data_IF_486864759377
#
_entry.id   IF_486864759377
#
_cell.length_a   1.000
_cell.length_b   1.000
_cell.length_c   1.000
_cell.angle_alpha   90.00
_cell.angle_beta   90.00
_cell.angle_gamma   90.00
#
_symmetry.space_group_name_H-M   'P 1'
#
loop_
_entity.id
_entity.type
_entity.pdbx_description
1 polymer ?
#
# COMPACT_ATOMS: atom_id res chain seq x y z
N UNK A 1 -17.04 3.22 5.50
CA UNK A 1 -15.98 2.65 5.51
C UNK A 1 -15.18 3.65 6.11
N UNK A 2 -13.87 2.95 6.55
CA UNK A 2 -12.71 3.16 7.24
C UNK A 2 -11.60 3.91 6.57
N UNK A 3 -10.83 4.38 6.33
CA UNK A 3 -9.71 4.73 5.57
C UNK A 3 -7.71 4.91 6.18
N UNK A 4 -7.70 4.03 6.94
CA UNK A 4 -6.47 3.74 8.14
C UNK A 4 -5.32 3.83 6.77
N UNK A 5 -4.77 4.65 6.83
CA UNK A 5 -3.35 4.98 6.69
C UNK A 5 -2.21 4.12 7.28
N UNK A 6 -1.27 2.74 6.70
CA UNK A 6 -0.49 2.30 7.86
C UNK A 6 0.73 2.65 7.91
N UNK A 7 1.12 3.91 7.27
CA UNK A 7 2.26 4.53 7.35
C UNK A 7 1.93 5.49 8.26
N UNK A 8 0.88 6.06 8.85
CA UNK A 8 0.33 7.41 9.55
C UNK A 8 0.16 7.22 10.97
N UNK A 9 -0.87 5.80 11.04
CA UNK A 9 -1.41 5.52 12.60
C UNK A 9 -0.99 5.08 13.52
N UNK A 10 0.36 3.79 12.66
CA UNK A 10 1.29 3.34 13.72
C UNK A 10 1.82 1.85 13.22
N UNK A 11 1.23 1.88 11.59
CA UNK A 11 2.52 0.50 11.20
C UNK A 11 1.10 -0.81 10.94
N UNK A 12 1.56 -1.38 10.46
CA UNK A 12 0.87 -2.80 9.94
C UNK A 12 -0.12 -3.40 11.32
N UNK A 13 0.85 -3.28 12.34
CA UNK A 13 0.21 -3.90 13.06
C UNK A 13 -0.87 -3.01 14.23
N UNK A 14 -0.60 -1.71 14.11
CA UNK A 14 -1.70 -1.25 14.20
C UNK A 14 -3.24 -1.33 13.20
N UNK A 15 -2.94 -1.01 12.39
CA UNK A 15 -3.27 -1.26 10.82
C UNK A 15 -5.00 -2.79 11.15
N UNK A 16 -3.75 -3.88 11.33
CA UNK A 16 -4.29 -4.63 11.88
C UNK A 16 -5.81 -4.37 13.00
N UNK A 17 -5.10 -4.20 14.32
CA UNK A 17 -6.28 -3.92 15.35
C UNK A 17 -7.41 -2.95 14.99
N UNK A 18 -7.29 -2.02 14.06
CA UNK A 18 -8.43 -0.95 13.21
C UNK A 18 -9.03 -1.88 12.39
N UNK A 19 -8.51 -2.80 11.80
CA UNK A 19 -9.16 -3.56 10.71
C UNK A 19 -10.51 -4.98 11.03
N UNK A 20 -9.55 -5.34 12.06
CA UNK A 20 -10.90 -6.52 13.54
C UNK A 20 -11.75 -5.58 13.86
N UNK A 21 -11.56 -4.37 14.52
CA UNK A 21 -12.53 -3.75 15.25
C UNK A 21 -13.30 -2.85 14.28
N UNK A 22 -13.29 -2.53 12.97
CA UNK A 22 -13.60 -2.68 12.31
C UNK A 22 -14.73 -3.69 11.54
N UNK A 23 -14.41 -4.32 11.55
CA UNK A 23 -14.99 -5.67 10.66
C UNK A 23 -15.49 -6.23 12.10
N UNK A 24 -16.03 -5.79 12.92
CA UNK A 24 -16.75 -6.49 14.34
C UNK A 24 -18.14 -5.41 14.52
N UNK A 25 -18.10 -4.30 13.50
CA UNK A 25 -19.07 -3.31 13.60
C UNK A 25 -19.55 -3.30 12.21
N UNK A 26 -19.29 -4.39 11.58
CA UNK A 26 -19.31 -4.29 10.01
C UNK A 26 -19.11 -3.18 8.84
N UNK A 27 -17.60 -2.35 9.08
CA UNK A 27 -17.29 -1.10 9.03
C UNK A 27 -16.39 -1.79 7.62
N UNK A 28 -16.40 -1.39 6.70
CA UNK A 28 -15.34 -2.19 5.20
C UNK A 28 -13.77 -0.37 5.64
N UNK A 29 -12.85 -1.67 5.04
CA UNK A 29 -11.40 -0.62 5.03
C UNK A 29 -11.05 -0.77 3.70
N UNK A 30 -10.76 0.91 3.02
CA UNK A 30 -10.52 1.37 2.14
C UNK A 30 -9.14 2.22 2.26
N UNK A 31 -7.68 2.17 2.49
CA UNK A 31 -7.28 2.29 3.41
C UNK A 31 -6.39 3.39 1.93
N UNK A 32 -5.92 4.46 2.82
CA UNK A 32 -5.45 5.93 2.45
C UNK A 32 -3.66 5.32 2.05
N UNK A 33 -3.67 6.19 0.45
CA UNK A 33 -2.15 5.92 0.00
C UNK A 33 -1.39 5.03 0.05
N UNK A 34 -0.23 4.73 0.08
CA UNK A 34 0.96 4.14 0.23
C UNK A 34 0.38 2.80 -0.62
N UNK A 35 0.01 2.20 -1.86
CA UNK A 35 -0.24 1.37 -2.16
C UNK A 35 0.13 -0.04 -2.30
N UNK A 36 1.68 0.24 -2.63
CA UNK A 36 2.57 -0.45 -2.43
C UNK A 36 2.55 -1.62 -0.93
N UNK A 37 1.96 -0.81 0.32
CA UNK A 37 1.94 -1.51 1.68
C UNK A 37 0.71 -2.06 1.77
N UNK A 38 -0.34 -1.27 1.21
CA UNK A 38 -1.40 -1.26 1.25
C UNK A 38 -2.75 -2.14 0.70
N UNK A 39 -1.85 -2.49 -0.49
CA UNK A 39 -2.48 -4.14 -1.37
C UNK A 39 -2.58 -5.53 -0.44
N UNK A 40 -1.34 -5.11 0.47
CA UNK A 40 -0.86 -6.62 1.33
C UNK A 40 -2.07 -6.75 2.21
N UNK A 41 -2.43 -5.50 2.83
CA UNK A 41 -3.14 -5.31 4.11
C UNK A 41 -4.66 -5.36 3.78
N UNK A 42 -4.84 -4.74 3.21
CA UNK A 42 -6.56 -5.25 2.30
C UNK A 42 -6.86 -6.37 1.51
N UNK A 43 -5.75 -7.31 1.07
CA UNK A 43 -5.85 -8.53 0.67
C UNK A 43 -5.79 -9.28 1.51
N UNK A 44 -5.23 -9.07 2.98
CA UNK A 44 -5.23 -9.82 4.29
C UNK A 44 -6.56 -9.82 5.14
N UNK A 45 -7.44 -9.03 4.75
CA UNK A 45 -8.49 -8.88 5.68
C UNK A 45 -9.80 -8.80 4.99
N UNK A 46 -10.87 -9.42 5.36
CA UNK A 46 -12.34 -10.11 4.82
C UNK A 46 -13.04 -9.41 4.68
N UNK A 47 -12.70 -7.98 5.23
CA UNK A 47 -13.33 -6.43 5.18
C UNK A 47 -12.95 -5.60 4.06
N UNK A 48 -12.16 -5.84 3.59
CA UNK A 48 -11.23 -5.22 3.02
C UNK A 48 -12.05 -4.60 1.52
N UNK A 49 -12.33 -3.31 0.91
CA UNK A 49 -13.07 -3.11 -0.28
C UNK A 49 -12.53 -2.50 -0.87
N UNK A 50 -11.37 -1.53 -0.98
CA UNK A 50 -10.94 -1.12 -2.47
C UNK A 50 -9.40 -0.69 -2.12
N UNK A 51 -8.83 -0.70 -2.88
CA UNK A 51 -6.84 -0.15 -2.96
C UNK A 51 -7.03 1.53 -3.28
N UNK A 52 -6.61 2.62 -2.66
CA UNK A 52 -6.27 3.94 -3.53
C UNK A 52 -4.77 3.43 -3.98
N UNK A 53 -4.69 4.19 -5.45
CA UNK A 53 -3.95 3.86 -6.23
C UNK A 53 -3.57 5.54 -6.83
N UNK A 54 -2.16 5.75 -6.66
CA UNK A 54 -1.68 6.65 -7.09
C UNK A 54 -1.08 6.53 -8.33
N UNK A 55 -1.64 7.47 -9.03
CA UNK A 55 -0.50 7.72 -10.99
C UNK A 55 0.88 8.85 -10.42
N UNK A 56 1.68 8.87 -11.54
CA UNK A 56 3.03 9.18 -11.58
C UNK A 56 2.27 11.21 -11.52
N UNK A 57 0.95 11.41 -11.75
CA UNK A 57 0.64 12.74 -12.16
C UNK A 57 0.43 13.62 -10.43
N UNK A 58 0.09 12.55 -9.42
CA UNK A 58 0.42 12.20 -8.04
C UNK A 58 1.58 12.62 -7.45
N UNK A 59 2.53 11.41 -7.46
CA UNK A 59 3.94 11.36 -7.28
C UNK A 59 5.05 11.34 -8.15
N UNK A 60 5.95 12.05 -8.21
CA UNK A 60 6.56 12.07 -9.47
C UNK A 60 7.57 10.95 -9.27
N UNK A 61 8.15 10.27 -7.98
CA UNK A 61 8.22 9.33 -7.90
C UNK A 61 7.97 7.89 -8.18
N UNK A 62 6.59 7.82 -8.48
CA UNK A 62 5.79 6.80 -8.66
C UNK A 62 6.47 6.19 -10.17
N UNK A 63 6.80 4.83 -9.98
CA UNK A 63 7.24 3.89 -11.09
C UNK A 63 8.84 3.91 -11.04
N UNK A 64 9.05 4.96 -10.41
CA UNK A 64 11.11 5.03 -10.55
C UNK A 64 12.11 4.60 -9.60
N UNK A 65 11.32 4.19 -8.36
CA UNK A 65 11.97 4.09 -7.17
C UNK A 65 11.68 2.42 -6.72
N UNK A 66 11.39 2.02 -7.42
CA UNK A 66 11.11 0.37 -7.01
C UNK A 66 11.40 -0.64 -8.33
N UNK A 67 12.07 -1.54 -8.15
CA UNK A 67 12.54 -2.64 -9.55
C UNK A 67 11.21 -3.30 -10.16
N UNK A 68 10.09 -3.25 -8.71
CA UNK A 68 8.40 -3.90 -9.10
C UNK A 68 7.60 -3.11 -9.08
N UNK A 69 6.66 -2.88 -9.88
CA UNK A 69 5.86 -2.26 -9.66
C UNK A 69 4.51 -2.69 -9.83
N UNK A 70 3.11 -1.76 -9.32
CA UNK A 70 1.73 -2.59 -9.19
C UNK A 70 1.59 -1.97 -10.86
N UNK A 71 1.06 -2.74 -11.07
CA UNK A 71 0.23 -2.70 -12.85
C UNK A 71 -1.04 -2.91 -12.49
N UNK A 72 -2.23 -1.75 -13.25
CA UNK A 72 -3.58 -2.26 -13.01
C UNK A 72 -4.37 -2.87 -14.14
N UNK A 73 -4.51 -4.40 -14.30
CA UNK A 73 -5.08 -5.11 -15.18
C UNK A 73 -6.58 -5.19 -15.14
N UNK A 74 -7.67 -5.11 -15.90
CA UNK A 74 -9.04 -4.81 -15.66
C UNK A 74 -9.70 -3.94 -15.07
N UNK A 75 -8.72 -2.86 -14.04
CA UNK A 75 -9.45 -2.10 -13.08
C UNK A 75 -8.77 -3.16 -11.56
N UNK A 76 -7.75 -4.15 -11.82
CA UNK A 76 -7.26 -4.97 -10.15
C UNK A 76 -5.84 -4.45 -10.30
N UNK A 77 -5.53 -4.53 -9.40
CA UNK A 77 -4.35 -4.55 -9.11
C UNK A 77 -3.62 -5.91 -8.22
N UNK A 78 -2.84 -6.57 -7.93
CA UNK A 78 -1.98 -7.85 -7.42
C UNK A 78 -0.98 -7.75 -6.49
N UNK A 79 -1.15 -8.15 -5.74
CA UNK A 79 0.02 -8.35 -4.37
C UNK A 79 0.70 -9.29 -4.98
N UNK A 80 2.58 -8.92 -4.93
CA UNK A 80 3.92 -9.56 -5.55
C UNK A 80 3.31 -10.64 -5.05
N UNK A 81 3.86 -11.77 -5.69
CA UNK A 81 4.69 -12.73 -4.99
C UNK A 81 6.17 -13.18 -4.79
N UNK A 82 6.20 -11.70 -4.05
CA UNK A 82 8.08 -11.50 -2.99
C UNK A 82 7.66 -11.84 -1.93
N UNK A 83 8.84 -12.02 -0.98
CA UNK A 83 9.00 -11.87 0.00
C UNK A 83 8.44 -10.78 0.48
N UNK A 84 8.10 -10.47 1.87
CA UNK A 84 7.50 -8.98 2.30
C UNK A 84 6.88 -8.80 1.54
N UNK A 85 7.17 -6.90 1.47
CA UNK A 85 6.27 -6.05 0.54
C UNK A 85 6.68 -6.13 -0.53
N UNK A 86 7.59 -6.94 -1.18
CA UNK A 86 8.17 -6.67 -2.32
C UNK A 86 8.90 -5.83 -3.09
N UNK A 87 9.09 -4.76 -2.39
CA UNK A 87 9.38 -3.56 -2.50
C UNK A 87 11.02 -3.54 -2.53
N UNK A 88 11.89 -3.47 -3.61
CA UNK A 88 13.32 -3.82 -4.06
C UNK A 88 13.71 -1.89 -4.39
N UNK A 89 14.74 -1.54 -3.75
CA UNK A 89 14.61 0.34 -4.08
C UNK A 89 15.63 -0.07 -5.50
N UNK A 90 15.35 1.02 -6.50
CA UNK A 90 16.48 1.16 -7.75
C UNK A 90 16.97 2.48 -7.15
N UNK A 91 18.52 1.82 -6.41
CA UNK A 91 19.49 2.92 -6.29
C UNK A 91 19.72 3.94 -6.66
N UNK A 92 20.36 3.46 -7.98
CA UNK A 92 20.67 4.31 -9.00
C UNK A 92 19.82 5.80 -9.44
N UNK A 93 18.21 5.58 -9.14
CA UNK A 93 17.29 6.06 -9.40
C UNK A 93 17.43 7.20 -7.79
N UNK A 94 18.25 6.59 -6.13
CA UNK A 94 17.74 6.87 -5.01
C UNK A 94 19.48 7.79 -4.87
N UNK A 95 20.40 7.30 -5.28
CA UNK A 95 21.65 8.02 -4.65
C UNK A 95 21.72 9.48 -4.93
N UNK A 96 21.13 10.53 -5.90
CA UNK A 96 21.36 11.77 -6.00
C UNK A 96 20.81 12.01 -4.77
N UNK A 97 19.31 11.57 -3.79
CA UNK A 97 18.73 11.91 -2.74
C UNK A 97 18.93 11.94 -1.57
N UNK A 98 19.75 11.17 -1.33
CA UNK A 98 20.19 10.37 0.01
C UNK A 98 20.97 11.81 0.75
N UNK A 99 20.81 11.76 1.84
CA UNK A 99 21.32 12.56 3.20
C UNK A 99 22.26 11.74 3.73
N UNK A 100 23.09 12.33 4.26
CA UNK A 100 23.91 11.89 5.66
C UNK A 100 23.66 12.33 6.88
#
# INVERSE_FOLDING_TARGET
ILQPDALILGGITEFMKVAALAQANDLDIAPHGAQEVHIHLVAAIPNGLILEYYRDSVNPMYGKVWEHELTIEDGYVHAPDLPGLGLIPKWDTLEPYRVG
#
